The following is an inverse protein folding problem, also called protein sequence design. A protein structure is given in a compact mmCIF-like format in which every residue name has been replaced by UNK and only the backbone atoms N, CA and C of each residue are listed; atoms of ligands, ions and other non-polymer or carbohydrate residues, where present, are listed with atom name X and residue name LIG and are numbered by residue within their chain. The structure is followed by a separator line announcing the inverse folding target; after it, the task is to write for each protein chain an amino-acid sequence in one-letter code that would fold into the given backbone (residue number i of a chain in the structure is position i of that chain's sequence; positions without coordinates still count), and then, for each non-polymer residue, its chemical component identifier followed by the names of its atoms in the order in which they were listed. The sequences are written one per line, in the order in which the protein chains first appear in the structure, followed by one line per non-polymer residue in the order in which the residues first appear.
data_IF_041423059082
#
_entry.id   IF_041423059082
#
_cell.length_a   1.000
_cell.length_b   1.000
_cell.length_c   1.000
_cell.angle_alpha   90.00
_cell.angle_beta   90.00
_cell.angle_gamma   90.00
#
_symmetry.space_group_name_H-M   'P 1'
#
loop_
_entity.id
_entity.type
_entity.pdbx_description
1 polymer ?
#
# COMPACT_ATOMS: atom_id res chain seq x y z
N UNK A 1 12.02 -78.59 -6.84
CA UNK A 1 10.40 -79.21 -7.61
C UNK A 1 9.75 -77.56 -7.92
N UNK A 2 9.88 -77.31 -9.40
CA UNK A 2 8.74 -76.56 -10.01
C UNK A 2 7.55 -75.41 -9.02
N UNK A 3 7.94 -73.82 -9.12
CA UNK A 3 7.13 -73.57 -10.32
C UNK A 3 7.68 -72.49 -10.39
N UNK A 4 8.55 -72.15 -12.02
CA UNK A 4 7.90 -70.73 -12.41
C UNK A 4 6.78 -69.55 -12.79
N UNK A 5 6.23 -68.93 -12.54
CA UNK A 5 5.43 -68.01 -13.32
C UNK A 5 5.92 -66.71 -13.93
N UNK A 6 6.65 -66.51 -14.90
CA UNK A 6 6.61 -65.27 -15.51
C UNK A 6 5.57 -64.92 -16.17
N UNK A 7 5.30 -63.68 -15.88
CA UNK A 7 4.22 -62.73 -17.46
C UNK A 7 3.71 -61.63 -16.28
N UNK A 8 4.04 -60.87 -16.83
CA UNK A 8 2.89 -59.42 -16.53
C UNK A 8 4.48 -57.89 -16.81
N UNK A 9 5.18 -57.00 -17.54
CA UNK A 9 4.54 -56.43 -18.48
C UNK A 9 5.06 -55.36 -17.54
N UNK A 10 5.85 -54.41 -18.51
CA UNK A 10 6.36 -53.09 -18.03
C UNK A 10 5.26 -51.83 -17.75
N UNK A 11 5.56 -51.28 -16.81
CA UNK A 11 5.43 -49.57 -17.53
C UNK A 11 6.18 -48.68 -16.60
N UNK A 12 7.40 -47.87 -17.16
CA UNK A 12 7.46 -46.55 -16.94
C UNK A 12 7.68 -46.10 -15.28
N UNK A 13 8.91 -46.06 -14.92
CA UNK A 13 9.31 -44.78 -13.72
C UNK A 13 8.67 -43.81 -14.28
N UNK A 14 7.51 -43.21 -13.75
CA UNK A 14 6.64 -41.73 -13.46
C UNK A 14 7.57 -41.12 -12.49
N UNK A 15 8.53 -40.88 -12.43
CA UNK A 15 8.86 -39.13 -11.72
C UNK A 15 7.98 -38.27 -12.04
N UNK A 16 6.95 -38.44 -11.52
CA UNK A 16 6.48 -36.89 -11.45
C UNK A 16 6.66 -36.16 -10.62
N UNK A 17 7.89 -35.29 -11.21
CA UNK A 17 8.17 -34.67 -10.29
C UNK A 17 7.01 -33.70 -10.32
N UNK A 18 6.89 -33.38 -9.01
CA UNK A 18 5.76 -32.13 -8.86
C UNK A 18 6.45 -31.12 -9.00
N UNK A 19 6.77 -30.52 -9.80
CA UNK A 19 6.96 -29.20 -10.36
C UNK A 19 5.61 -28.30 -9.25
N UNK A 20 6.05 -28.40 -7.67
CA UNK A 20 5.40 -27.17 -7.22
C UNK A 20 6.44 -26.08 -7.69
N UNK A 21 5.88 -25.73 -9.03
CA UNK A 21 5.38 -23.91 -9.35
C UNK A 21 5.07 -23.37 -7.94
N UNK A 22 5.69 -23.18 -7.12
CA UNK A 22 5.06 -22.38 -5.82
C UNK A 22 5.47 -21.07 -6.87
N UNK A 23 4.17 -20.37 -7.34
CA UNK A 23 4.03 -18.92 -7.63
C UNK A 23 4.46 -18.49 -5.91
N UNK A 24 5.32 -17.84 -6.11
CA UNK A 24 6.07 -17.16 -4.93
C UNK A 24 5.29 -16.54 -4.42
N UNK A 25 4.32 -16.94 -3.51
CA UNK A 25 3.07 -16.11 -2.82
C UNK A 25 3.60 -15.01 -2.25
N UNK A 26 3.38 -13.10 -2.73
CA UNK A 26 4.10 -11.94 -2.25
C UNK A 26 3.33 -12.33 -0.39
N UNK A 27 4.52 -12.05 0.23
CA UNK A 27 3.83 -12.09 2.08
C UNK A 27 3.02 -10.52 2.26
N UNK A 28 1.95 -11.02 2.47
CA UNK A 28 1.07 -9.84 2.84
C UNK A 28 1.47 -8.99 3.76
N UNK A 29 2.50 -8.96 4.39
CA UNK A 29 3.12 -7.53 4.96
C UNK A 29 3.46 -7.01 3.90
N UNK A 30 3.68 -7.20 2.44
CA UNK A 30 4.01 -5.84 1.54
C UNK A 30 3.07 -4.85 1.06
N UNK A 31 1.75 -5.78 1.65
CA UNK A 31 0.43 -5.02 1.45
C UNK A 31 -0.10 -4.38 2.66
N UNK A 32 1.15 -3.92 4.03
CA UNK A 32 0.50 -3.07 4.41
C UNK A 32 1.49 -2.02 4.72
N UNK A 33 1.15 -0.65 4.12
CA UNK A 33 1.46 0.39 4.30
C UNK A 33 2.86 0.79 5.51
N UNK A 34 3.78 1.11 5.10
CA UNK A 34 4.92 1.74 6.36
C UNK A 34 4.35 2.73 6.99
N UNK A 35 4.50 2.78 8.33
CA UNK A 35 3.94 4.14 9.46
C UNK A 35 4.38 4.32 10.23
N UNK A 36 4.54 5.67 10.81
CA UNK A 36 5.36 6.15 11.43
C UNK A 36 4.84 6.09 13.00
N UNK A 37 3.33 6.25 12.86
CA UNK A 37 2.09 6.49 14.05
C UNK A 37 2.23 5.19 15.14
N UNK A 38 2.28 5.92 16.23
CA UNK A 38 1.89 5.44 17.62
C UNK A 38 3.48 4.15 17.61
N UNK A 39 4.38 4.24 17.32
CA UNK A 39 5.87 3.99 17.40
C UNK A 39 6.44 4.40 18.60
N UNK A 40 7.37 3.26 19.36
CA UNK A 40 8.37 3.89 20.23
C UNK A 40 9.81 4.42 19.79
N UNK A 41 10.06 3.75 18.34
CA UNK A 41 11.61 4.34 17.60
C UNK A 41 10.95 3.91 16.08
N UNK A 42 11.11 5.30 15.26
CA UNK A 42 11.03 5.41 13.94
C UNK A 42 12.54 5.15 13.51
N UNK A 43 12.48 4.54 12.22
CA UNK A 43 14.29 4.52 11.57
C UNK A 43 13.62 4.81 10.03
N UNK A 44 15.06 5.11 9.16
CA UNK A 44 15.09 5.29 7.67
C UNK A 44 15.46 3.25 7.31
N UNK A 45 14.23 3.08 6.84
CA UNK A 45 14.44 1.57 6.05
C UNK A 45 14.22 1.77 4.58
N UNK A 46 14.36 0.46 4.41
CA UNK A 46 13.31 0.01 3.42
C UNK A 46 11.77 -0.42 3.22
N UNK A 47 10.90 -0.16 2.71
CA UNK A 47 9.69 -0.35 2.64
C UNK A 47 9.01 -0.48 1.30
N UNK A 48 8.27 -1.65 1.03
CA UNK A 48 7.56 -1.55 0.02
C UNK A 48 6.48 -0.80 -0.59
N UNK A 49 6.31 0.12 -1.17
CA UNK A 49 5.24 0.93 -1.64
C UNK A 49 4.37 0.61 -2.57
N UNK A 50 3.21 -0.06 -1.77
CA UNK A 50 2.39 -0.78 -2.79
C UNK A 50 1.67 0.26 -3.87
N UNK A 51 1.73 1.58 -3.69
CA UNK A 51 1.46 2.73 -4.53
C UNK A 51 2.71 2.82 -5.81
N UNK A 52 3.82 2.41 -5.87
CA UNK A 52 4.68 2.41 -6.94
C UNK A 52 5.21 1.35 -7.42
N UNK A 53 4.25 0.39 -6.92
CA UNK A 53 4.89 -1.09 -6.71
C UNK A 53 6.38 -1.65 -6.65
N UNK A 54 7.28 -0.49 -5.91
CA UNK A 54 8.21 -0.69 -5.48
C UNK A 54 8.96 -0.44 -3.95
N UNK A 55 10.05 -0.88 -4.09
CA UNK A 55 10.90 -0.40 -2.48
C UNK A 55 11.46 0.83 -2.73
N UNK A 56 11.21 1.74 -1.42
CA UNK A 56 11.93 2.69 -1.24
C UNK A 56 12.54 3.02 0.28
N UNK A 57 13.26 4.32 0.06
CA UNK A 57 13.89 4.39 1.64
C UNK A 57 13.02 5.31 1.99
N UNK A 58 12.52 4.65 3.23
CA UNK A 58 11.73 5.95 3.66
C UNK A 58 12.02 6.07 5.30
N UNK A 59 10.68 6.74 6.04
CA UNK A 59 10.87 6.56 7.67
C UNK A 59 9.75 5.71 7.91
N UNK A 60 10.01 4.55 8.71
CA UNK A 60 8.97 3.45 9.10
C UNK A 60 9.50 3.43 10.68
N UNK A 61 8.49 2.83 11.04
CA UNK A 61 8.38 1.85 12.64
C UNK A 61 9.94 1.06 13.10
N UNK A 62 10.37 0.85 13.77
CA UNK A 62 11.65 0.09 13.79
C UNK A 62 11.16 -1.12 13.50
N UNK A 63 10.28 -2.00 13.90
CA UNK A 63 9.54 -3.03 14.02
C UNK A 63 8.46 -3.28 13.31
N UNK A 64 8.36 -2.64 12.10
CA UNK A 64 7.65 -2.55 10.88
C UNK A 64 7.62 -3.84 10.50
N UNK A 65 6.74 -4.83 10.04
CA UNK A 65 6.44 -5.67 9.13
C UNK A 65 6.85 -5.70 7.82
N UNK A 66 6.83 -4.22 7.26
CA UNK A 66 7.60 -4.25 6.38
C UNK A 66 8.41 -3.17 6.48
N UNK A 67 9.45 -3.39 6.49
CA UNK A 67 10.56 -2.27 7.29
C UNK A 67 11.79 -3.57 7.24
N UNK A 68 12.30 -3.38 5.52
CA UNK A 68 13.53 -4.35 5.70
C UNK A 68 14.64 -3.14 5.63
N UNK A 69 16.54 -4.43 5.74
CA UNK A 69 17.59 -3.15 6.32
C UNK A 69 18.44 -2.59 4.62
N UNK A 70 17.90 -3.81 4.03
CA UNK A 70 18.39 -3.46 2.83
C UNK A 70 17.29 -3.60 1.81
N UNK A 71 17.80 -2.82 0.35
CA UNK A 71 16.22 -3.01 -1.04
C UNK A 71 16.47 -4.53 -1.28
N UNK A 72 17.63 -4.93 -1.37
CA UNK A 72 17.20 -6.24 -2.23
C UNK A 72 16.40 -7.11 -1.55
N UNK A 73 16.53 -6.94 0.46
CA UNK A 73 15.45 -7.94 0.93
C UNK A 73 14.65 -7.46 0.88
N UNK A 74 14.15 -6.38 0.60
CA UNK A 74 12.51 -5.85 0.48
C UNK A 74 12.31 -6.54 -0.99
N UNK A 75 12.98 -6.43 -1.80
CA UNK A 75 12.76 -6.78 -3.64
C UNK A 75 12.45 -7.85 -3.63
N UNK A 76 13.43 -9.27 -2.58
CA UNK A 76 13.16 -10.38 -2.60
C UNK A 76 11.97 -10.72 -2.05
N UNK A 77 11.31 -9.91 -0.66
CA UNK A 77 10.56 -10.51 -0.27
C UNK A 77 9.06 -9.78 -0.79
N UNK A 78 9.34 -8.79 -1.27
CA UNK A 78 8.10 -8.22 -1.66
C UNK A 78 8.20 -8.38 -3.51
N UNK A 79 8.32 -9.62 -4.51
CA UNK A 79 8.34 -9.19 -5.53
C UNK A 79 7.49 -8.37 -5.92
N UNK A 80 7.95 -7.58 -6.93
CA UNK A 80 7.19 -6.66 -8.07
C UNK A 80 5.98 -7.48 -8.66
N UNK A 81 4.71 -7.46 -8.47
CA UNK A 81 3.45 -8.07 -9.27
C UNK A 81 3.72 -7.52 -10.65
N UNK A 82 3.82 -8.47 -11.44
CA UNK A 82 3.82 -7.96 -12.34
C UNK A 82 2.11 -7.95 -12.54
N UNK A 83 1.32 -6.76 -12.55
CA UNK A 83 0.08 -6.65 -12.40
C UNK A 83 0.14 -5.13 -12.75
N UNK A 84 -1.36 -4.19 -12.96
CA UNK A 84 -1.79 -3.00 -13.23
C UNK A 84 -1.21 -2.24 -12.17
N UNK A 85 -0.60 -1.26 -12.24
CA UNK A 85 0.08 -0.11 -11.03
C UNK A 85 -1.22 -0.31 -10.61
N UNK A 86 -1.27 -0.44 -9.18
CA UNK A 86 -2.55 0.24 -8.31
C UNK A 86 -2.89 1.75 -8.65
N UNK A 87 -4.07 2.49 -8.62
CA UNK A 87 -4.58 3.54 -9.53
C UNK A 87 -3.43 4.79 -8.46
N UNK A 88 -3.28 5.49 -8.82
CA UNK A 88 -2.91 6.85 -7.99
C UNK A 88 -3.52 7.61 -6.99
N UNK A 89 -2.92 7.48 -5.37
CA UNK A 89 -3.68 8.08 -4.54
C UNK A 89 -4.34 9.30 -4.94
N UNK A 90 -5.61 9.23 -4.37
CA UNK A 90 -6.50 10.63 -5.08
C UNK A 90 -7.49 10.51 -3.55
N UNK A 91 -7.37 10.57 -2.56
CA UNK A 91 -8.12 11.07 -1.23
C UNK A 91 -7.29 12.17 -0.61
N UNK A 92 -8.06 12.47 0.55
CA UNK A 92 -8.08 14.18 1.20
C UNK A 92 -6.82 13.90 1.28
N UNK A 93 -5.67 12.89 2.59
CA UNK A 93 -4.70 12.66 2.93
C UNK A 93 -3.57 12.62 2.25
N UNK A 94 -3.78 11.88 1.08
CA UNK A 94 -2.96 12.39 0.19
C UNK A 94 -2.17 13.75 -0.15
N UNK A 95 -3.53 14.45 -0.88
CA UNK A 95 -3.61 15.66 -0.88
C UNK A 95 -2.94 17.22 -0.05
N UNK A 96 -3.61 16.74 1.03
CA UNK A 96 -2.85 17.43 2.40
C UNK A 96 -1.54 17.60 2.77
N UNK A 97 -1.06 16.41 2.53
CA UNK A 97 0.51 16.41 2.30
C UNK A 97 1.64 16.63 0.68
N UNK A 98 0.89 16.91 -0.10
CA UNK A 98 1.00 17.22 -1.28
C UNK A 98 0.50 18.34 -1.96
N UNK A 99 0.65 19.30 -0.85
CA UNK A 99 -0.24 20.47 -1.28
C UNK A 99 0.06 21.18 -2.15
N UNK A 100 1.30 21.47 -2.63
CA UNK A 100 1.67 21.90 -3.74
C UNK A 100 1.27 21.16 -5.38
N UNK A 101 0.74 20.94 -4.91
CA UNK A 101 0.29 19.51 -6.54
C UNK A 101 -1.15 20.43 -6.18
N UNK A 102 -1.76 21.17 -5.12
CA UNK A 102 -3.00 21.63 -5.63
C UNK A 102 -3.43 23.43 -5.72
N UNK A 103 -3.56 23.32 -6.65
CA UNK A 103 -3.96 24.82 -7.64
C UNK A 103 -4.79 25.76 -6.63
N UNK A 104 -5.95 25.56 -5.63
CA UNK A 104 -6.89 26.04 -5.02
C UNK A 104 -6.57 25.61 -3.49
N UNK A 105 -6.07 26.62 -2.77
CA UNK A 105 -6.45 26.45 -1.08
C UNK A 105 -7.13 27.76 -0.72
N UNK A 106 -7.88 27.57 0.65
CA UNK A 106 -8.52 28.54 1.05
C UNK A 106 -8.71 28.02 2.60
N UNK A 107 -8.11 28.56 3.69
CA UNK A 107 -8.28 28.63 5.25
C UNK A 107 -9.88 28.94 5.22
N UNK A 108 -10.57 28.92 5.82
CA UNK A 108 -11.98 29.38 6.13
C UNK A 108 -12.42 28.67 7.60
N UNK A 109 -13.64 29.38 8.08
CA UNK A 109 -13.99 29.06 9.14
C UNK A 109 -15.41 28.27 9.40
N UNK A 110 -15.46 26.79 9.36
CA UNK A 110 -16.85 26.20 9.41
C UNK A 110 -17.26 26.15 10.96
N UNK A 111 -18.69 25.93 11.47
CA UNK A 111 -19.06 25.51 12.59
C UNK A 111 -18.87 24.07 12.97
N UNK A 112 -18.35 23.34 14.11
CA UNK A 112 -18.54 21.89 14.43
C UNK A 112 -20.25 21.58 14.85
N UNK A 113 -20.45 20.82 15.11
CA UNK A 113 -21.58 19.96 15.32
C UNK A 113 -22.55 20.93 16.77
N UNK A 114 -21.55 21.53 17.10
CA UNK A 114 -21.62 22.41 19.04
C UNK A 114 -22.10 23.71 18.43
N UNK A 115 -21.82 24.15 16.79
CA UNK A 115 -21.86 25.60 16.65
C UNK A 115 -20.22 26.34 16.75
N UNK A 116 -19.82 25.51 17.53
CA UNK A 116 -18.15 26.54 17.31
C UNK A 116 -17.78 26.51 16.16
N UNK A 117 -16.99 27.83 15.83
CA UNK A 117 -15.94 28.02 14.82
C UNK A 117 -14.38 26.97 14.96
N UNK A 118 -14.81 26.27 14.04
CA UNK A 118 -13.40 25.70 13.71
C UNK A 118 -12.28 26.03 12.55
N UNK A 119 -11.60 25.82 12.40
CA UNK A 119 -10.53 26.32 11.30
C UNK A 119 -10.62 25.21 10.21
N UNK A 120 -10.98 24.94 9.02
CA UNK A 120 -11.15 24.23 8.38
C UNK A 120 -9.94 24.90 6.80
N UNK A 121 -9.14 23.89 6.32
CA UNK A 121 -8.30 24.12 4.96
C UNK A 121 -9.26 23.38 3.80
N UNK A 122 -9.48 24.55 2.87
CA UNK A 122 -9.75 24.10 1.83
C UNK A 122 -9.25 23.49 0.57
N UNK A 123 -8.91 22.98 0.19
CA UNK A 123 -8.33 22.23 -1.10
C UNK A 123 -8.82 21.60 -2.53
N UNK A 124 -8.71 21.93 -3.60
CA UNK A 124 -9.16 21.31 -4.94
C UNK A 124 -8.05 21.26 -5.89
N UNK A 125 -8.48 21.18 -6.69
CA UNK A 125 -7.59 20.84 -8.36
C UNK A 125 -6.04 20.42 -8.40
N UNK A 126 -5.92 19.47 -7.53
CA UNK A 126 -4.79 18.72 -6.83
C UNK A 126 -4.44 17.66 -8.16
N UNK A 127 -3.10 17.94 -8.88
CA UNK A 127 -3.03 16.60 -9.61
C UNK A 127 -3.81 16.66 -11.36
N UNK A 128 -4.33 15.62 -11.38
CA UNK A 128 -5.45 15.78 -12.77
C UNK A 128 -6.73 16.10 -12.58
N UNK A 129 -7.54 15.78 -11.27
CA UNK A 129 -8.76 15.91 -10.78
C UNK A 129 -8.69 17.20 -10.53
N UNK A 130 -9.80 17.82 -10.84
CA UNK A 130 -10.45 19.04 -11.43
C UNK A 130 -11.52 19.27 -10.77
N UNK A 131 -12.33 18.24 -10.21
CA UNK A 131 -13.85 18.44 -9.55
C UNK A 131 -14.05 18.21 -8.10
N UNK A 132 -12.98 17.18 -7.44
CA UNK A 132 -12.85 17.04 -6.21
C UNK A 132 -12.65 18.37 -5.29
N UNK A 133 -13.58 18.47 -4.30
CA UNK A 133 -13.08 19.59 -3.28
C UNK A 133 -12.88 18.81 -2.14
N UNK A 134 -12.08 19.27 -1.36
CA UNK A 134 -11.46 18.18 -0.07
C UNK A 134 -11.27 19.46 1.26
N UNK A 135 -11.71 18.71 2.59
CA UNK A 135 -11.05 19.53 4.00
C UNK A 135 -10.58 19.02 4.74
N UNK A 136 -9.67 20.11 5.39
CA UNK A 136 -9.14 19.23 6.63
C UNK A 136 -9.34 20.40 7.68
N UNK A 137 -10.10 19.83 8.45
CA UNK A 137 -9.96 20.15 10.08
C UNK A 137 -8.89 20.51 11.13
N UNK A 138 -8.73 21.20 11.45
CA UNK A 138 -7.26 21.22 12.11
C UNK A 138 -7.78 20.95 13.65
N UNK A 139 -8.66 21.12 14.33
CA UNK A 139 -9.31 21.17 15.21
C UNK A 139 -9.45 19.49 15.44
N UNK A 140 -9.83 18.57 14.43
CA UNK A 140 -10.05 17.20 14.32
C UNK A 140 -9.12 16.07 14.06
N UNK A 141 -8.26 17.16 13.24
CA UNK A 141 -7.12 16.23 12.15
C UNK A 141 -7.88 15.45 11.07
N UNK A 142 -9.20 15.76 11.20
CA UNK A 142 -10.00 14.55 9.89
C UNK A 142 -9.91 15.45 8.40
N UNK A 143 -10.30 14.80 7.70
CA UNK A 143 -9.47 15.06 6.02
C UNK A 143 -10.61 14.29 5.37
N UNK A 144 -11.08 14.71 4.36
CA UNK A 144 -12.66 14.22 4.08
C UNK A 144 -12.79 15.06 1.97
N UNK A 145 -12.98 14.33 1.38
CA UNK A 145 -13.64 14.84 0.20
C UNK A 145 -14.81 15.46 0.55
N UNK A 146 -15.30 16.59 0.27
CA UNK A 146 -16.67 17.66 0.32
C UNK A 146 -17.50 17.00 -0.84
N UNK A 147 -18.57 16.08 -0.69
CA UNK A 147 -19.56 15.62 -1.75
C UNK A 147 -20.56 17.16 -1.62
N UNK A 148 -20.45 18.39 -2.88
CA UNK A 148 -21.47 19.02 -2.77
C UNK A 148 -22.19 18.32 -3.94
N UNK A 149 -23.92 18.30 -3.18
CA UNK A 149 -25.08 17.67 -3.50
C UNK A 149 -25.75 18.39 -4.14
N UNK A 150 -26.16 18.48 -5.43
CA UNK A 150 -26.58 19.71 -6.52
C UNK A 150 -27.63 19.02 -6.21
#
# INVERSE_FOLDING_TARGET
MRSLKMFGLLLAVNTLIFSNAGALERSGRCDIPPTVEGCSIIRRKWSFMSETGKCEFNFVCSQHSNAFQTEEDCENACQPVAGPKPPPRDDCYYWIQNLEHCTFKRETFYPDRYGRRQRVLLFRFCGESNWKLYAYYFRSGECLEIVLRS
#
